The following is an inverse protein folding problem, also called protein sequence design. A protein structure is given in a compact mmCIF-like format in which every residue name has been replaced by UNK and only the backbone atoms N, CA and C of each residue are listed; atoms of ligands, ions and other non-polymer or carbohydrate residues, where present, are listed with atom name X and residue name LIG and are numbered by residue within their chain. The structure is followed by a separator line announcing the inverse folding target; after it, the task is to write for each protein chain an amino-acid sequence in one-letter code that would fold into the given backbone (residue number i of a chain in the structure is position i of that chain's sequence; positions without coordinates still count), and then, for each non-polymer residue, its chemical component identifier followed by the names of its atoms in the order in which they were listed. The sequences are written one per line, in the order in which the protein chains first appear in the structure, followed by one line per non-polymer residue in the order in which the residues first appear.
data_IF_100507821418
#
_entry.id   IF_100507821418
#
_cell.length_a   1.000
_cell.length_b   1.000
_cell.length_c   1.000
_cell.angle_alpha   90.00
_cell.angle_beta   90.00
_cell.angle_gamma   90.00
#
_symmetry.space_group_name_H-M   'P 1'
#
loop_
_entity.id
_entity.type
_entity.pdbx_description
1 polymer ?
#
# COMPACT_ATOMS: atom_id res chain seq x y z
N UNK A 1 -5.53 2.89 22.01
CA UNK A 1 -6.71 3.54 21.56
C UNK A 1 -8.02 3.19 21.06
N UNK A 2 -7.61 2.98 19.59
CA UNK A 2 -9.09 2.54 18.53
C UNK A 2 -9.79 1.14 19.64
N UNK A 3 -9.07 0.42 20.52
CA UNK A 3 -9.63 -0.88 20.80
C UNK A 3 -10.33 -0.28 22.53
N UNK A 4 -9.41 1.07 23.03
CA UNK A 4 -10.08 1.23 24.24
C UNK A 4 -11.10 2.24 23.19
N UNK A 5 -11.46 2.50 23.40
CA UNK A 5 -13.03 3.29 22.42
C UNK A 5 -13.87 2.19 21.80
N UNK A 6 -13.58 1.28 22.20
CA UNK A 6 -14.06 0.09 20.91
C UNK A 6 -14.52 0.01 19.98
N UNK A 7 -13.88 0.61 18.84
CA UNK A 7 -13.84 0.51 17.65
C UNK A 7 -13.97 -0.81 16.94
N UNK A 8 -13.58 -1.42 17.39
CA UNK A 8 -13.44 -2.89 16.80
C UNK A 8 -14.93 -3.77 17.04
N UNK A 9 -15.68 -3.18 17.33
CA UNK A 9 -16.95 -3.51 17.57
C UNK A 9 -17.75 -3.19 16.16
N UNK A 10 -18.63 -3.39 15.64
CA UNK A 10 -19.90 -2.57 14.53
C UNK A 10 -20.30 -1.64 15.26
N UNK A 11 -20.87 -0.34 14.83
CA UNK A 11 -21.86 0.68 15.44
C UNK A 11 -22.99 -0.02 15.61
N UNK A 12 -23.99 -1.05 14.12
CA UNK A 12 -24.35 -1.58 14.19
C UNK A 12 -25.53 -2.31 15.47
N UNK A 13 -24.80 -2.82 16.27
CA UNK A 13 -24.94 -3.94 17.49
C UNK A 13 -25.57 -3.09 18.71
N UNK A 14 -25.06 -1.65 18.68
CA UNK A 14 -25.41 -1.03 19.97
C UNK A 14 -25.67 0.78 19.83
N UNK A 15 -26.19 1.14 18.68
CA UNK A 15 -26.63 2.31 18.70
C UNK A 15 -27.92 2.53 19.51
N UNK A 16 -28.49 1.31 19.78
CA UNK A 16 -29.54 1.61 21.02
C UNK A 16 -29.50 2.19 22.41
N UNK A 17 -27.44 2.42 22.13
CA UNK A 17 -27.15 3.12 23.53
C UNK A 17 -26.58 4.35 23.55
N UNK A 18 -25.79 4.72 22.20
CA UNK A 18 -25.23 5.84 21.62
C UNK A 18 -25.85 7.26 21.35
N UNK A 19 -25.83 8.27 21.31
CA UNK A 19 -26.81 8.85 20.94
C UNK A 19 -26.01 10.13 19.82
N UNK A 20 -24.58 9.41 19.85
CA UNK A 20 -23.85 10.27 18.54
C UNK A 20 -23.63 9.34 17.61
N UNK A 21 -24.46 7.82 17.03
CA UNK A 21 -24.64 7.09 16.01
C UNK A 21 -25.81 7.16 15.60
N UNK A 22 -25.92 8.52 15.16
CA UNK A 22 -27.77 8.70 14.41
C UNK A 22 -28.22 8.13 13.15
N UNK A 23 -27.01 8.20 12.59
CA UNK A 23 -26.99 8.40 10.62
C UNK A 23 -26.06 7.47 10.26
N UNK A 24 -26.92 6.72 9.16
CA UNK A 24 -25.78 5.31 8.42
C UNK A 24 -24.42 6.27 8.13
N UNK A 25 -24.31 7.51 8.02
CA UNK A 25 -22.97 8.04 7.93
C UNK A 25 -22.00 8.22 9.13
N UNK A 26 -22.61 8.40 9.98
CA UNK A 26 -22.06 7.90 11.49
C UNK A 26 -21.77 6.72 11.26
N UNK A 27 -21.97 5.50 10.97
CA UNK A 27 -21.95 4.44 11.15
C UNK A 27 -20.57 3.63 9.74
N UNK A 28 -20.79 4.39 8.81
CA UNK A 28 -19.66 4.42 7.41
C UNK A 28 -18.47 4.90 8.25
N UNK A 29 -18.70 6.42 8.83
CA UNK A 29 -17.70 7.09 9.07
C UNK A 29 -16.13 6.74 10.20
N UNK A 30 -17.60 5.84 11.50
CA UNK A 30 -16.64 4.78 12.27
C UNK A 30 -16.07 3.47 12.15
N UNK A 31 -16.77 2.81 10.75
CA UNK A 31 -15.93 1.65 10.33
C UNK A 31 -14.74 2.04 9.43
N UNK A 32 -14.93 3.06 8.52
CA UNK A 32 -13.62 3.52 7.92
C UNK A 32 -12.44 4.21 8.85
N UNK A 33 -12.65 4.76 10.09
CA UNK A 33 -12.21 4.88 11.14
C UNK A 33 -11.33 3.75 11.62
N UNK A 34 -11.84 2.78 12.00
CA UNK A 34 -11.00 1.49 12.28
C UNK A 34 -10.70 0.53 11.33
N UNK A 35 -11.30 0.84 10.28
CA UNK A 35 -10.64 -0.06 8.86
C UNK A 35 -9.42 0.74 8.59
N UNK A 36 -9.39 2.33 8.91
CA UNK A 36 -8.07 3.30 8.73
C UNK A 36 -6.74 2.81 10.09
N UNK A 37 -7.35 2.76 10.71
CA UNK A 37 -6.58 2.02 11.59
C UNK A 37 -5.76 1.36 11.71
N UNK A 38 -6.83 -0.15 11.02
CA UNK A 38 -6.05 -1.27 10.18
C UNK A 38 -5.08 -1.45 9.40
N UNK A 39 -5.30 -0.59 8.57
CA UNK A 39 -3.96 -0.76 7.05
C UNK A 39 -3.27 -0.15 7.41
N UNK A 40 -3.31 1.08 8.33
CA UNK A 40 -2.34 1.92 9.22
C UNK A 40 -1.48 0.93 9.50
N UNK A 41 -1.63 0.54 10.92
CA UNK A 41 -0.72 -0.42 11.56
C UNK A 41 -0.44 -1.51 10.84
N UNK A 42 -0.92 -1.95 9.65
CA UNK A 42 -0.02 -3.08 8.67
C UNK A 42 1.35 -2.39 7.80
N UNK A 43 1.14 -1.37 6.94
CA UNK A 43 1.57 -0.19 6.62
C UNK A 43 2.73 0.36 7.58
N UNK A 44 2.53 0.84 8.68
CA UNK A 44 3.90 1.27 9.66
C UNK A 44 4.53 -0.22 9.72
N UNK A 45 3.92 -1.01 10.63
CA UNK A 45 4.75 -2.36 10.51
C UNK A 45 5.34 -3.15 9.75
N UNK A 46 5.03 -2.76 8.02
CA UNK A 46 5.96 -3.22 7.07
C UNK A 46 7.22 -2.18 7.27
N UNK A 47 7.07 -1.01 7.15
CA UNK A 47 7.70 0.20 7.16
C UNK A 47 8.91 -0.36 7.97
N UNK A 48 8.37 -0.19 9.68
CA UNK A 48 9.42 -0.23 10.64
C UNK A 48 9.91 -1.90 10.91
N UNK A 49 9.41 -2.63 10.42
CA UNK A 49 9.80 -4.24 10.87
C UNK A 49 9.18 -4.53 12.09
N UNK A 50 7.92 -3.53 12.68
CA UNK A 50 7.48 -4.16 14.03
C UNK A 50 6.40 -5.36 13.78
N UNK A 51 5.85 -5.55 15.29
CA UNK A 51 4.76 -6.48 15.37
C UNK A 51 3.38 -5.59 14.72
N UNK A 52 2.43 -6.59 14.27
CA UNK A 52 1.03 -5.87 14.28
C UNK A 52 0.35 -6.25 15.54
N UNK A 53 -0.77 -4.58 15.28
CA UNK A 53 -1.44 -4.89 17.17
C UNK A 53 -2.83 -5.40 16.53
N UNK A 54 -3.40 -4.68 15.48
CA UNK A 54 -4.41 -4.84 15.12
C UNK A 54 -4.99 -6.27 14.23
N UNK A 55 -5.69 -7.00 14.78
CA UNK A 55 -5.94 -8.33 13.75
C UNK A 55 -7.11 -8.37 13.32
N UNK A 56 -6.93 -9.12 12.52
CA UNK A 56 -8.48 -8.96 11.13
C UNK A 56 -9.65 -10.10 11.97
N UNK A 57 -9.43 -10.96 12.47
CA UNK A 57 -9.97 -12.17 13.39
C UNK A 57 -10.62 -11.53 15.05
N UNK A 58 -9.75 -9.95 14.89
CA UNK A 58 -10.27 -9.52 16.83
C UNK A 58 -11.72 -8.43 16.46
N UNK A 59 -11.55 -8.11 15.19
CA UNK A 59 -13.05 -6.99 14.52
C UNK A 59 -14.43 -7.73 14.23
N UNK A 60 -15.13 -7.38 14.74
CA UNK A 60 -16.14 -7.30 14.93
C UNK A 60 -17.00 -6.39 13.67
N UNK A 61 -16.10 -5.60 13.33
CA UNK A 61 -16.74 -4.09 12.44
C UNK A 61 -17.44 -4.95 10.54
N UNK A 62 -18.10 -4.55 10.14
CA UNK A 62 -18.40 -5.32 8.89
C UNK A 62 -17.12 -4.52 7.56
N UNK A 63 -17.32 -5.06 6.83
CA UNK A 63 -16.95 -4.39 5.70
C UNK A 63 -17.44 -2.63 5.18
N UNK A 64 -16.57 -1.63 4.80
CA UNK A 64 -17.28 -0.33 4.48
C UNK A 64 -17.90 -0.50 3.15
N UNK A 65 -18.68 0.20 3.32
CA UNK A 65 -19.59 0.57 2.40
C UNK A 65 -19.67 2.06 0.86
N UNK A 66 -20.14 2.46 0.13
CA UNK A 66 -20.22 3.26 -0.56
C UNK A 66 -21.52 3.94 -0.12
N UNK A 67 -21.47 5.23 0.52
CA UNK A 67 -22.67 5.79 0.69
C UNK A 67 -23.01 6.85 -0.50
N UNK A 68 -24.02 7.37 -0.97
CA UNK A 68 -24.34 7.81 -2.38
C UNK A 68 -23.72 9.68 -2.29
N UNK A 69 -22.99 10.32 -2.58
CA UNK A 69 -22.24 11.17 -2.90
C UNK A 69 -23.47 12.50 -2.16
N UNK A 70 -23.15 13.10 -1.33
CA UNK A 70 -23.47 14.40 -0.86
C UNK A 70 -23.39 15.42 -1.80
N UNK A 71 -24.99 16.28 -1.82
CA UNK A 71 -24.86 17.58 -2.65
C UNK A 71 -24.00 18.85 -2.46
N UNK A 72 -23.61 18.48 -1.16
CA UNK A 72 -22.68 19.86 -1.27
C UNK A 72 -21.26 19.74 -0.90
N UNK A 73 -20.42 18.23 -1.33
CA UNK A 73 -18.95 18.17 -1.28
C UNK A 73 -18.68 19.01 -2.23
N UNK A 74 -17.55 19.66 -2.13
CA UNK A 74 -16.32 20.18 -2.69
C UNK A 74 -16.03 18.76 -3.90
N UNK A 75 -15.58 19.19 -5.39
CA UNK A 75 -14.10 17.78 -6.01
C UNK A 75 -13.59 17.94 -5.25
N UNK A 76 -12.57 16.55 -5.09
CA UNK A 76 -11.68 16.29 -4.32
C UNK A 76 -10.71 16.88 -5.27
N UNK A 77 -9.53 17.68 -4.87
CA UNK A 77 -8.32 18.42 -5.25
C UNK A 77 -7.34 17.63 -4.43
N UNK A 78 -5.82 17.64 -5.69
CA UNK A 78 -5.18 17.12 -5.18
C UNK A 78 -4.00 17.86 -3.70
N UNK A 79 -3.21 17.47 -3.19
CA UNK A 79 -2.29 18.33 -2.17
C UNK A 79 -1.69 19.10 -2.88
N UNK A 80 -1.40 20.49 -2.29
CA UNK A 80 -0.75 21.46 -3.28
C UNK A 80 -1.60 22.35 -4.31
N UNK A 81 -2.51 22.00 -4.93
CA UNK A 81 -3.50 22.62 -5.67
C UNK A 81 -4.48 23.58 -4.86
N UNK A 82 -4.33 24.52 -5.54
CA UNK A 82 -5.11 26.04 -5.00
C UNK A 82 -6.60 26.18 -5.62
N UNK A 83 -6.90 25.92 -6.61
CA UNK A 83 -8.25 25.52 -7.86
C UNK A 83 -8.62 24.38 -8.54
N UNK A 84 -9.33 24.42 -8.44
CA UNK A 84 -9.85 23.71 -9.59
C UNK A 84 -9.95 24.02 -11.28
N UNK A 85 -9.33 23.29 -12.05
CA UNK A 85 -8.57 23.61 -13.18
C UNK A 85 -9.48 22.76 -14.00
N UNK A 86 -10.36 21.85 -13.67
CA UNK A 86 -11.06 21.21 -14.52
C UNK A 86 -9.94 19.84 -14.77
N UNK A 87 -9.00 19.88 -14.72
CA UNK A 87 -7.86 18.75 -15.48
C UNK A 87 -8.19 17.71 -14.69
N UNK A 88 -9.13 17.23 -13.57
CA UNK A 88 -9.12 16.50 -12.29
C UNK A 88 -10.96 16.12 -12.51
N UNK A 89 -11.68 16.65 -13.50
CA UNK A 89 -13.16 16.78 -13.23
C UNK A 89 -13.66 15.53 -14.04
N UNK A 90 -13.17 14.60 -14.30
CA UNK A 90 -13.11 13.32 -14.64
C UNK A 90 -12.94 12.61 -13.77
N UNK A 91 -11.91 12.77 -12.78
CA UNK A 91 -11.59 12.07 -11.10
C UNK A 91 -12.59 12.42 -9.99
N UNK A 92 -14.23 12.22 -10.72
CA UNK A 92 -15.24 12.47 -9.76
C UNK A 92 -15.20 10.83 -9.08
N UNK A 93 -15.57 10.58 -7.57
CA UNK A 93 -14.99 9.83 -6.87
C UNK A 93 -15.24 8.33 -7.38
N UNK A 94 -14.14 7.69 -7.94
CA UNK A 94 -14.14 6.32 -8.57
C UNK A 94 -12.43 6.14 -8.38
N UNK A 95 -11.81 5.92 -7.29
CA UNK A 95 -12.44 4.02 -6.70
C UNK A 95 -12.31 4.31 -4.91
N UNK A 96 -12.42 5.17 -4.51
CA UNK A 96 -12.06 5.41 -2.85
C UNK A 96 -12.23 4.16 -2.22
N UNK A 97 -13.60 4.12 -2.16
CA UNK A 97 -14.48 3.35 -1.44
C UNK A 97 -13.61 1.51 -1.80
N UNK A 98 -13.94 1.31 -3.36
CA UNK A 98 -13.39 0.23 -3.90
C UNK A 98 -12.10 -0.03 -3.19
N UNK A 99 -11.16 0.69 -3.37
CA UNK A 99 -9.32 0.62 -3.51
C UNK A 99 -9.46 0.55 -1.91
N UNK A 100 -10.12 1.28 -0.77
CA UNK A 100 -9.94 0.66 0.49
C UNK A 100 -10.27 -0.51 0.72
N UNK A 101 -11.51 -0.81 0.27
CA UNK A 101 -11.73 -2.46 0.24
C UNK A 101 -10.60 -3.15 0.09
N UNK A 102 -10.05 -3.31 -1.28
CA UNK A 102 -8.65 -3.99 -1.99
C UNK A 102 -7.78 -3.62 -0.81
N UNK A 103 -7.45 -2.43 -0.13
CA UNK A 103 -6.31 -2.17 0.97
C UNK A 103 -6.54 -2.83 2.15
N UNK A 104 -7.85 -3.51 2.45
CA UNK A 104 -8.26 -4.01 4.07
C UNK A 104 -7.54 -5.56 3.24
N UNK A 105 -8.45 -5.89 2.14
CA UNK A 105 -8.13 -7.25 2.02
C UNK A 105 -6.58 -7.64 2.03
N UNK A 106 -5.81 -6.85 1.25
CA UNK A 106 -4.56 -6.54 0.79
C UNK A 106 -3.61 -7.16 2.06
N UNK A 107 -4.37 -6.27 3.42
CA UNK A 107 -3.47 -5.81 4.68
C UNK A 107 -3.92 -7.16 5.40
N UNK A 108 -4.70 -8.21 5.57
CA UNK A 108 -4.86 -9.37 6.08
C UNK A 108 -3.88 -10.37 5.65
N UNK A 109 -2.68 -10.08 3.98
CA UNK A 109 -2.15 -10.67 3.46
C UNK A 109 -1.05 -10.26 4.51
N UNK A 110 -0.33 -8.81 4.77
CA UNK A 110 0.66 -8.37 5.11
C UNK A 110 0.28 -8.58 6.46
N UNK A 111 -1.34 -8.56 7.12
CA UNK A 111 -0.90 -9.21 8.17
C UNK A 111 0.11 -11.12 9.05
N UNK A 112 -0.58 -11.27 7.69
CA UNK A 112 -0.17 -13.14 7.85
C UNK A 112 1.34 -13.48 7.74
N UNK A 113 2.13 -12.36 7.03
CA UNK A 113 3.02 -12.26 6.18
C UNK A 113 4.07 -11.70 7.57
N UNK A 114 3.67 -10.84 8.10
CA UNK A 114 4.52 -10.30 9.49
C UNK A 114 3.92 -10.74 10.67
N UNK A 115 3.34 -11.78 11.03
CA UNK A 115 3.37 -12.74 12.03
C UNK A 115 3.23 -13.90 12.08
N UNK A 116 3.74 -14.33 10.80
CA UNK A 116 3.50 -15.99 10.64
C UNK A 116 5.42 -16.03 10.21
N UNK A 117 5.38 -15.47 8.96
CA UNK A 117 6.68 -15.47 8.63
C UNK A 117 8.04 -14.49 8.81
N UNK A 118 7.29 -12.94 9.18
CA UNK A 118 8.44 -11.72 9.82
C UNK A 118 8.63 -12.19 10.94
N UNK A 119 7.65 -12.74 11.95
CA UNK A 119 7.69 -12.72 13.49
C UNK A 119 9.08 -13.57 13.93
N UNK A 120 9.53 -13.14 14.83
CA UNK A 120 10.72 -13.14 15.09
C UNK A 120 10.35 -14.57 16.52
N UNK A 121 8.99 -14.99 16.80
CA UNK A 121 9.12 -15.95 17.44
C UNK A 121 8.42 -17.12 16.51
N UNK A 122 8.54 -17.15 15.46
CA UNK A 122 7.78 -18.26 14.56
C UNK A 122 9.26 -19.38 14.29
N UNK A 123 8.85 -20.66 14.54
CA UNK A 123 9.76 -21.62 14.53
C UNK A 123 9.54 -22.03 13.43
N UNK A 124 9.40 -21.32 12.07
CA UNK A 124 9.17 -21.76 10.67
C UNK A 124 10.28 -21.76 10.42
N UNK A 125 11.03 -22.78 9.95
CA UNK A 125 12.46 -23.56 9.55
C UNK A 125 12.37 -24.27 7.92
N UNK A 126 13.21 -24.48 7.39
CA UNK A 126 13.65 -24.67 6.24
C UNK A 126 12.18 -24.90 5.27
N UNK A 127 11.99 -26.47 4.79
CA UNK A 127 10.78 -26.54 4.12
C UNK A 127 9.45 -25.83 4.79
N UNK A 128 9.01 -26.03 6.16
CA UNK A 128 7.56 -24.90 6.62
C UNK A 128 7.89 -23.40 6.52
N UNK A 129 8.78 -22.98 6.48
CA UNK A 129 9.40 -21.37 5.67
C UNK A 129 8.66 -21.32 4.00
N UNK A 130 9.13 -21.87 3.67
CA UNK A 130 9.06 -22.26 2.22
C UNK A 130 7.93 -22.67 2.19
N UNK A 131 7.21 -23.42 2.90
CA UNK A 131 5.67 -23.52 2.33
C UNK A 131 4.89 -22.11 2.53
N UNK A 132 4.80 -21.85 3.45
CA UNK A 132 4.57 -20.45 4.22
C UNK A 132 5.12 -19.44 3.38
N UNK A 133 5.76 -19.20 2.91
CA UNK A 133 6.31 -18.14 1.77
C UNK A 133 5.64 -18.20 0.00
N UNK A 134 5.41 -19.92 -0.23
CA UNK A 134 4.63 -19.82 -1.82
C UNK A 134 3.59 -19.97 -1.53
N UNK A 135 2.65 -20.14 -0.04
CA UNK A 135 1.48 -19.51 -0.04
C UNK A 135 1.26 -18.43 0.23
N UNK A 136 1.89 -17.44 0.68
CA UNK A 136 1.85 -15.92 0.82
C UNK A 136 2.05 -15.14 -0.92
N UNK A 137 2.98 -15.95 -1.57
CA UNK A 137 3.04 -16.01 -2.98
C UNK A 137 1.64 -16.01 -3.75
N UNK A 138 1.01 -17.17 -3.63
CA UNK A 138 -0.03 -17.35 -4.19
C UNK A 138 -1.57 -16.35 -3.87
N UNK A 139 -1.55 -16.21 -2.13
CA UNK A 139 -2.16 -15.21 -2.10
C UNK A 139 -2.24 -14.02 -2.56
N UNK A 140 -0.81 -13.13 -2.42
CA UNK A 140 -0.87 -12.18 -3.53
C UNK A 140 -1.05 -12.15 -5.01
N UNK A 141 -0.89 -13.32 -5.21
CA UNK A 141 -0.90 -13.02 -7.37
C UNK A 141 -2.92 -13.19 -7.18
N UNK A 142 -3.04 -14.17 -6.27
CA UNK A 142 -4.51 -14.05 -6.33
C UNK A 142 -5.28 -12.84 -6.21
N UNK A 143 -5.19 -12.10 -5.14
CA UNK A 143 -5.34 -10.83 -4.73
C UNK A 143 -5.39 -10.01 -5.81
N UNK A 144 -4.00 -9.55 -6.63
CA UNK A 144 -3.99 -9.17 -7.39
C UNK A 144 -4.69 -9.14 -9.20
N UNK A 145 -4.79 -10.27 -8.84
CA UNK A 145 -5.95 -10.89 -10.71
C UNK A 145 -7.26 -10.84 -10.14
N UNK A 146 -7.73 -10.50 -8.82
CA UNK A 146 -9.13 -10.43 -8.07
C UNK A 146 -9.27 -8.92 -8.41
N UNK A 147 -8.39 -8.03 -9.12
CA UNK A 147 -8.83 -7.01 -8.59
C UNK A 147 -9.89 -6.75 -9.58
N UNK A 148 -11.10 -5.34 -8.81
CA UNK A 148 -12.04 -5.07 -9.47
C UNK A 148 -11.66 -3.73 -10.92
N UNK A 149 -12.01 -3.69 -11.71
CA UNK A 149 -11.80 -2.96 -12.80
C UNK A 149 -11.24 -1.59 -12.35
N UNK A 150 -12.21 -1.60 -11.58
CA UNK A 150 -12.06 0.53 -10.95
C UNK A 150 -10.61 0.35 -10.46
N UNK A 151 -10.01 -0.05 -9.64
CA UNK A 151 -8.59 -0.37 -8.94
C UNK A 151 -7.87 -1.14 -10.08
N UNK A 152 -7.68 -1.35 -10.78
CA UNK A 152 -6.60 -1.58 -11.69
C UNK A 152 -6.08 -0.39 -12.40
N UNK A 153 -4.38 -0.80 -12.28
CA UNK A 153 -3.59 0.06 -13.16
C UNK A 153 -3.06 -0.55 -14.22
N UNK A 154 -2.66 0.05 -15.47
CA UNK A 154 -1.96 -0.17 -16.66
C UNK A 154 -0.96 0.82 -17.24
N UNK A 155 0.40 0.18 -16.78
CA UNK A 155 1.69 1.05 -17.77
C UNK A 155 1.48 1.11 -18.69
N UNK A 156 0.70 0.47 -19.88
CA UNK A 156 0.44 0.35 -21.06
C UNK A 156 -0.34 2.12 -21.43
N UNK A 157 -0.98 2.64 -20.65
CA UNK A 157 -1.79 4.09 -20.68
C UNK A 157 -1.44 4.98 -21.38
N UNK A 158 -1.81 5.53 -22.11
CA UNK A 158 -1.70 6.84 -22.21
C UNK A 158 -1.39 8.17 -21.75
N UNK A 159 -0.08 8.52 -21.58
CA UNK A 159 0.40 9.22 -20.60
C UNK A 159 -0.90 10.53 -20.18
N UNK A 160 -1.81 10.82 -21.34
CA UNK A 160 -2.95 11.40 -20.46
C UNK A 160 -4.13 11.09 -20.15
N UNK A 161 -3.52 9.72 -19.49
CA UNK A 161 -4.76 9.26 -18.97
C UNK A 161 -4.44 9.16 -17.75
N UNK A 162 -5.43 10.39 -16.60
CA UNK A 162 -5.10 10.25 -15.23
C UNK A 162 -4.62 9.07 -14.49
N UNK A 163 -3.85 9.18 -13.30
CA UNK A 163 -3.06 8.08 -12.85
C UNK A 163 -4.20 8.22 -11.67
N UNK A 164 -4.80 7.72 -10.75
CA UNK A 164 -6.22 8.06 -9.60
C UNK A 164 -5.14 7.25 -8.65
N UNK A 165 -4.62 8.72 -7.68
CA UNK A 165 -3.78 8.61 -6.57
C UNK A 165 -4.48 7.06 -5.74
N UNK A 166 -5.71 6.89 -5.62
CA UNK A 166 -5.54 6.01 -4.51
C UNK A 166 -5.48 4.51 -4.84
N UNK A 167 -5.60 4.08 -6.80
CA UNK A 167 -4.85 3.07 -7.26
C UNK A 167 -3.93 3.45 -7.42
N UNK A 168 -3.15 4.34 -7.37
CA UNK A 168 -1.64 4.50 -7.28
C UNK A 168 -1.00 3.97 -6.25
N UNK A 169 -1.50 4.37 -4.90
CA UNK A 169 -1.22 3.90 -3.48
C UNK A 169 -1.34 2.28 -3.19
N UNK A 170 -2.07 1.78 -3.87
CA UNK A 170 -2.48 0.50 -3.41
C UNK A 170 -1.60 -0.41 -4.15
N UNK A 171 -1.34 0.07 -5.46
CA UNK A 171 -0.35 -0.69 -6.39
C UNK A 171 1.26 -0.86 -5.83
N UNK A 172 1.21 0.08 -5.32
CA UNK A 172 2.46 0.59 -4.45
C UNK A 172 2.89 -0.13 -3.36
N UNK A 173 1.38 0.26 -2.50
CA UNK A 173 1.43 -1.18 -1.48
C UNK A 173 1.60 -2.67 -1.70
N UNK A 174 0.92 -2.93 -2.99
CA UNK A 174 1.29 -4.54 -3.28
C UNK A 174 2.81 -4.64 -3.90
N UNK A 175 3.15 -3.98 -4.75
CA UNK A 175 4.71 -4.19 -4.97
C UNK A 175 5.65 -3.94 -3.79
N UNK A 176 5.56 -3.30 -3.23
CA UNK A 176 6.12 -2.78 -2.18
C UNK A 176 6.36 -4.57 -0.89
N UNK A 177 5.29 -4.68 -0.90
CA UNK A 177 4.95 -6.38 -0.21
C UNK A 177 5.57 -7.24 -0.79
N UNK A 178 5.16 -7.30 -2.47
CA UNK A 178 6.37 -8.74 -3.24
C UNK A 178 7.60 -8.65 -3.15
N UNK A 179 8.01 -7.39 -3.09
CA UNK A 179 9.28 -7.39 -2.93
C UNK A 179 9.70 -7.54 -1.38
N UNK A 180 9.27 -7.21 -0.47
CA UNK A 180 9.81 -7.64 0.94
C UNK A 180 9.40 -8.81 1.22
N UNK A 181 8.67 -9.62 0.87
CA UNK A 181 8.13 -11.28 0.67
C UNK A 181 9.64 -12.13 0.20
N UNK A 182 9.98 -11.50 -1.23
CA UNK A 182 10.98 -11.99 -1.88
C UNK A 182 12.18 -11.92 -1.74
N UNK A 183 12.65 -10.27 -1.45
CA UNK A 183 13.58 -10.02 -1.34
C UNK A 183 15.21 -11.29 -0.50
N UNK A 184 14.76 -11.00 -0.04
CA UNK A 184 15.79 -12.40 1.56
C UNK A 184 16.21 -13.30 0.90
N UNK A 185 15.29 -13.73 0.01
CA UNK A 185 15.55 -15.25 -0.78
C UNK A 185 15.87 -15.18 -1.85
N UNK A 186 15.89 -13.46 -2.94
CA UNK A 186 16.16 -12.98 -4.14
C UNK A 186 17.69 -12.91 -3.67
N UNK A 187 18.44 -12.30 -2.61
CA UNK A 187 19.57 -11.80 -2.29
C UNK A 187 20.23 -13.29 -1.64
N UNK A 188 19.60 -14.43 -1.59
CA UNK A 188 20.46 -15.35 -0.82
C UNK A 188 21.52 -15.88 -1.69
N UNK A 189 23.08 -15.67 -1.81
CA UNK A 189 23.98 -16.16 -3.05
C UNK A 189 24.00 -17.18 -3.45
N UNK A 190 23.03 -17.87 -3.29
CA UNK A 190 22.52 -19.46 -4.08
C UNK A 190 22.04 -19.27 -5.43
N UNK A 191 22.54 -19.99 -6.46
CA UNK A 191 22.27 -20.23 -7.47
C UNK A 191 20.63 -21.69 -7.47
N UNK A 192 19.61 -20.78 -8.17
CA UNK A 192 18.74 -21.98 -8.18
C UNK A 192 16.94 -21.72 -8.92
N UNK A 193 16.62 -21.93 -9.27
CA UNK A 193 15.15 -21.01 -10.13
C UNK A 193 14.43 -20.78 -9.33
N UNK A 194 14.36 -21.35 -7.99
CA UNK A 194 13.52 -20.70 -6.57
C UNK A 194 14.09 -19.14 -6.90
N UNK A 195 15.36 -18.83 -6.45
CA UNK A 195 15.54 -17.47 -6.23
C UNK A 195 15.99 -16.88 -7.71
N UNK A 196 15.84 -17.63 -8.38
CA UNK A 196 15.73 -16.83 -9.54
C UNK A 196 14.34 -16.43 -10.19
N UNK A 197 13.25 -16.97 -9.79
CA UNK A 197 12.07 -16.66 -9.97
C UNK A 197 11.91 -15.23 -9.11
N UNK A 198 12.07 -15.66 -7.43
CA UNK A 198 11.88 -14.67 -6.44
C UNK A 198 12.61 -13.09 -7.10
N UNK A 199 13.81 -12.82 -7.65
CA UNK A 199 14.63 -12.06 -8.32
C UNK A 199 13.55 -11.81 -9.35
N UNK A 200 13.07 -12.26 -10.03
CA UNK A 200 11.93 -11.66 -11.21
C UNK A 200 10.86 -10.93 -10.70
N UNK A 201 10.61 -11.59 -9.61
CA UNK A 201 9.37 -10.87 -8.69
C UNK A 201 9.26 -9.71 -8.23
N UNK A 202 10.95 -9.81 -7.55
CA UNK A 202 11.42 -8.31 -6.58
C UNK A 202 11.93 -7.35 -8.12
N UNK A 203 12.08 -7.55 -9.45
CA UNK A 203 13.00 -6.96 -10.10
C UNK A 203 11.19 -6.07 -10.85
N UNK A 204 10.40 -7.20 -11.49
CA UNK A 204 9.42 -6.63 -12.08
C UNK A 204 8.48 -5.55 -10.87
N UNK A 205 8.62 -5.91 -9.85
CA UNK A 205 7.73 -5.39 -9.28
C UNK A 205 8.31 -3.83 -8.65
N UNK A 206 9.96 -3.80 -8.47
CA UNK A 206 10.49 -2.73 -9.20
C UNK A 206 10.37 -1.62 -10.02
N UNK A 207 10.44 -2.11 -11.04
CA UNK A 207 9.90 -1.68 -12.59
C UNK A 207 8.81 -1.21 -12.42
N UNK A 208 7.32 -1.48 -11.72
CA UNK A 208 6.27 -1.38 -11.74
C UNK A 208 6.30 -0.19 -10.91
N UNK A 209 6.66 0.35 -9.67
CA UNK A 209 6.66 0.79 -8.97
C UNK A 209 7.22 1.99 -9.28
N UNK A 210 8.24 1.83 -10.61
CA UNK A 210 8.98 3.13 -11.13
C UNK A 210 8.08 3.48 -12.58
N UNK A 211 7.35 2.93 -12.63
CA UNK A 211 6.42 3.56 -14.06
C UNK A 211 5.30 4.18 -13.27
N UNK A 212 4.75 3.57 -11.83
CA UNK A 212 4.04 4.53 -11.45
C UNK A 212 4.29 5.61 -10.53
N UNK A 213 5.56 5.84 -9.88
CA UNK A 213 6.20 6.89 -9.62
C UNK A 213 6.25 7.96 -10.80
N UNK A 214 6.76 7.67 -12.02
CA UNK A 214 7.19 8.19 -13.45
C UNK A 214 5.76 9.36 -13.66
N UNK A 215 4.62 8.65 -13.28
CA UNK A 215 3.20 8.94 -14.03
C UNK A 215 2.98 9.80 -12.93
N UNK A 216 2.64 9.38 -11.52
CA UNK A 216 2.26 10.39 -10.42
C UNK A 216 3.31 11.64 -10.60
N UNK A 217 4.67 11.56 -10.79
CA UNK A 217 5.23 12.59 -10.97
C UNK A 217 5.11 13.58 -11.79
N UNK A 218 4.56 13.30 -13.24
CA UNK A 218 4.43 13.67 -13.87
C UNK A 218 2.88 14.52 -14.16
N UNK A 219 1.82 13.90 -13.15
CA UNK A 219 1.00 14.69 -12.99
C UNK A 219 0.48 15.67 -11.80
N UNK A 220 1.19 15.30 -10.41
CA UNK A 220 0.75 15.52 -9.58
C UNK A 220 2.10 16.35 -8.73
N UNK A 221 3.64 15.96 -9.58
CA UNK A 221 4.39 16.37 -9.13
C UNK A 221 5.35 15.21 -7.75
N UNK A 222 5.86 15.83 -7.06
CA UNK A 222 6.31 14.42 -6.26
C UNK A 222 6.38 14.88 -4.50
N UNK A 223 6.04 16.41 -4.11
CA UNK A 223 6.36 17.27 -3.03
C UNK A 223 5.32 16.56 -2.11
N UNK A 224 4.56 16.49 -2.49
CA UNK A 224 2.94 16.08 -1.79
C UNK A 224 3.02 14.37 -1.48
N UNK A 225 3.64 13.91 -2.35
CA UNK A 225 3.65 11.98 -2.06
C UNK A 225 3.27 11.55 -0.77
N UNK A 226 2.32 10.47 -0.97
CA UNK A 226 2.23 9.93 0.29
C UNK A 226 3.32 9.02 1.14
N UNK A 227 3.22 8.62 2.14
CA UNK A 227 4.32 7.69 2.70
C UNK A 227 4.46 6.49 2.21
N UNK A 228 3.37 5.58 1.42
CA UNK A 228 3.80 4.36 0.64
C UNK A 228 4.60 5.06 -0.72
N UNK A 229 4.30 6.05 -0.99
CA UNK A 229 5.37 6.25 -2.30
C UNK A 229 7.19 6.06 -1.39
N UNK A 230 7.09 6.50 -0.84
CA UNK A 230 8.83 6.68 -0.18
C UNK A 230 9.14 5.28 -0.22
N UNK A 231 8.23 5.02 1.05
CA UNK A 231 8.65 3.14 1.38
C UNK A 231 8.90 2.41 -0.31
N UNK A 232 7.82 2.16 -1.19
CA UNK A 232 8.44 1.92 -2.14
C UNK A 232 9.43 2.41 -3.49
N UNK A 233 9.34 3.48 -3.60
CA UNK A 233 10.81 3.75 -3.92
C UNK A 233 11.96 3.81 -3.56
N UNK A 234 12.06 3.74 -2.23
CA UNK A 234 13.37 2.82 -1.37
C UNK A 234 13.85 1.65 -1.55
N UNK A 235 11.89 0.44 -1.94
CA UNK A 235 12.49 -0.96 -1.70
C UNK A 235 12.65 -0.86 -3.22
N UNK A 236 11.79 -0.62 -3.91
CA UNK A 236 12.57 -0.55 -5.79
C UNK A 236 14.15 -0.18 -5.85
N UNK A 237 14.71 1.09 -5.33
CA UNK A 237 15.80 1.37 -5.96
C UNK A 237 16.74 0.62 -5.10
N UNK A 238 16.62 0.04 -3.89
CA UNK A 238 17.41 -1.19 -2.92
C UNK A 238 17.45 -2.66 -3.85
N UNK A 239 16.65 -3.26 -4.99
CA UNK A 239 16.19 -4.06 -5.62
C UNK A 239 16.49 -3.59 -6.85
N UNK A 240 16.83 -2.65 -7.05
CA UNK A 240 17.78 -1.94 -8.82
C UNK A 240 18.80 -2.27 -8.81
N UNK A 241 19.97 -1.70 -7.57
CA UNK A 241 20.67 -1.87 -7.29
C UNK A 241 21.12 -3.43 -7.42
N UNK A 242 20.54 -4.23 -6.61
CA UNK A 242 21.19 -5.25 -6.70
C UNK A 242 20.87 -6.18 -7.80
N UNK A 243 19.83 -6.23 -8.42
CA UNK A 243 19.29 -6.77 -9.51
C UNK A 243 18.88 -6.95 -10.64
N UNK A 244 18.87 -5.04 -11.16
CA UNK A 244 18.53 -4.76 -12.06
C UNK A 244 19.25 -3.82 -12.92
N UNK A 245 18.91 -1.91 -13.04
CA UNK A 245 20.32 -1.27 -13.97
C UNK A 245 20.37 -0.26 -13.10
N UNK A 246 21.62 0.19 -13.18
CA UNK A 246 21.91 1.26 -12.20
C UNK A 246 21.08 2.48 -12.58
N UNK A 247 20.87 2.86 -13.96
CA UNK A 247 20.07 3.78 -14.19
C UNK A 247 18.69 3.72 -13.54
N UNK A 248 17.67 2.82 -13.84
CA UNK A 248 16.37 3.42 -13.02
C UNK A 248 16.64 2.95 -11.81
N UNK A 249 17.62 2.80 -11.10
CA UNK A 249 17.81 2.69 -9.22
C UNK A 249 18.25 4.41 -9.45
N UNK A 250 19.24 4.92 -10.49
CA UNK A 250 19.42 6.40 -9.91
C UNK A 250 18.39 7.60 -10.02
N UNK A 251 17.01 6.59 -10.99
CA UNK A 251 16.29 7.71 -11.13
C UNK A 251 15.42 7.82 -10.00
N UNK A 252 15.31 6.49 -9.38
CA UNK A 252 14.21 6.70 -8.24
C UNK A 252 14.79 7.52 -6.69
N UNK A 253 16.86 7.16 -6.71
CA UNK A 253 17.15 8.34 -6.02
C UNK A 253 16.86 9.12 -5.76
N UNK A 254 17.06 10.17 -6.75
CA UNK A 254 16.61 11.79 -7.50
C UNK A 254 15.35 11.33 -7.04
N UNK A 255 13.85 10.75 -7.21
CA UNK A 255 12.91 10.78 -6.89
C UNK A 255 12.77 11.45 -5.46
N UNK A 256 13.54 10.42 -4.13
CA UNK A 256 13.58 10.73 -2.95
C UNK A 256 13.76 12.32 -2.81
N UNK A 257 14.63 13.22 -3.32
CA UNK A 257 15.33 14.38 -3.17
C UNK A 257 13.77 15.19 -3.36
N UNK A 258 12.56 15.15 -4.09
CA UNK A 258 11.65 15.70 -4.30
C UNK A 258 10.72 15.50 -3.48
N UNK A 259 11.15 14.17 -2.66
CA UNK A 259 9.69 13.36 -1.84
C UNK A 259 10.54 14.34 -0.33
N UNK A 260 11.66 14.89 0.44
CA UNK A 260 12.31 14.95 1.47
C UNK A 260 11.34 16.68 1.90
N UNK A 261 10.67 17.40 1.44
CA UNK A 261 9.82 18.05 1.58
C UNK A 261 8.57 17.98 2.67
N UNK A 262 8.04 16.89 2.05
CA UNK A 262 7.02 16.32 3.02
C UNK A 262 7.64 15.18 3.93
N UNK A 263 8.75 14.36 3.59
CA UNK A 263 9.10 13.33 4.89
C UNK A 263 10.67 13.48 5.04
N UNK A 264 11.78 14.11 6.15
CA UNK A 264 12.83 13.50 6.44
C UNK A 264 13.53 11.99 6.30
N UNK A 265 12.25 11.15 6.37
CA UNK A 265 12.21 10.05 5.69
C UNK A 265 13.02 9.63 4.47
N UNK A 266 12.54 10.59 3.94
CA UNK A 266 12.82 10.51 2.56
C UNK A 266 14.47 10.82 1.87
N UNK A 267 15.09 11.82 2.94
CA UNK A 267 16.26 12.11 2.95
C UNK A 267 17.26 11.07 3.62
N UNK A 268 17.23 10.45 4.75
CA UNK A 268 17.61 9.68 5.44
C UNK A 268 17.64 8.21 4.79
N UNK A 269 16.43 7.66 4.05
CA UNK A 269 17.09 6.56 2.91
C UNK A 269 17.44 6.63 1.55
N UNK A 270 17.65 8.19 1.16
CA UNK A 270 18.59 8.99 0.13
C UNK A 270 20.21 8.12 0.23
N UNK A 271 20.35 8.84 1.90
CA UNK A 271 21.63 8.57 2.28
C UNK A 271 22.27 7.22 2.41
N UNK A 272 21.01 6.39 2.52
CA UNK A 272 21.37 4.92 3.07
C UNK A 272 21.87 4.29 1.37
N UNK A 273 20.82 4.84 0.45
CA UNK A 273 20.72 4.28 -1.00
C UNK A 273 22.35 4.11 -1.25
N UNK A 274 22.76 5.41 -1.22
CA UNK A 274 24.00 6.02 -2.16
C UNK A 274 25.62 5.24 -1.34
N UNK A 275 25.18 4.87 -0.47
CA UNK A 275 26.33 3.99 0.51
C UNK A 275 26.33 2.66 0.32
N UNK A 276 25.51 1.77 -0.52
CA UNK A 276 25.58 0.75 -1.07
C UNK A 276 25.75 0.71 -2.19
#
# INVERSE_FOLDING_TARGET
MAQDLGFQRDPKHWISHDSSLVTEEDMEIRRRIFWGCYTSDKLISLILGRPVYLFYDDAEVETTERLPDFPEMAPWLPAGVAAYDGRFADINPLPLVPCFKEQIRLSKIIEKMLSKLFSTRSNLEGLGRQACLDSLNFELCSWYEALPECAKWNKWEPPSTPLIPSVAALHLLFHSVRIALNFDHAASGHSGAMIDNARKDCVSSAQDITHISRKYRSQYGLLHSPLIMIYAVMQAARTLTLFGTAEEAQYLVHSLDECCAAWDLAEQARNKLTQI
#
